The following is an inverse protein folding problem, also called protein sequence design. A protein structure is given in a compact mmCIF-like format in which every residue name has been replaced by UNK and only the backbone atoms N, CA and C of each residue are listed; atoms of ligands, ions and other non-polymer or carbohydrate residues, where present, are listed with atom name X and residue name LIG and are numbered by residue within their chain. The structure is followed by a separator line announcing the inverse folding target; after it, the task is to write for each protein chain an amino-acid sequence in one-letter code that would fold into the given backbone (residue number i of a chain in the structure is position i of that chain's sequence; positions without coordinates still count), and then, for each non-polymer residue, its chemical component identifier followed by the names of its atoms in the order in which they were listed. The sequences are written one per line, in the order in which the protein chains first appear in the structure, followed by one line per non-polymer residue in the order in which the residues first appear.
data_IF_327760753724
#
_entry.id   IF_327760753724
#
_cell.length_a   1.000
_cell.length_b   1.000
_cell.length_c   1.000
_cell.angle_alpha   90.00
_cell.angle_beta   90.00
_cell.angle_gamma   90.00
#
_symmetry.space_group_name_H-M   'P 1'
#
loop_
_entity.id
_entity.type
_entity.pdbx_description
1 polymer ?
#
# COMPACT_ATOMS: atom_id res chain seq x y z
N UNK A 1 2.26 -18.24 1.18
CA UNK A 1 2.41 -18.12 2.72
C UNK A 1 2.45 -16.55 3.03
N UNK A 2 3.69 -15.66 2.76
CA UNK A 2 3.60 -14.39 3.28
C UNK A 2 2.57 -13.50 2.65
N UNK A 3 2.08 -13.75 1.69
CA UNK A 3 0.77 -13.01 1.78
C UNK A 3 -0.86 -12.93 2.57
N UNK A 4 -0.50 -14.64 2.90
CA UNK A 4 -1.72 -15.03 3.86
C UNK A 4 -0.87 -14.55 5.55
N UNK A 5 -0.06 -14.16 6.02
CA UNK A 5 0.34 -13.66 7.27
C UNK A 5 0.44 -12.16 7.01
N UNK A 6 0.50 -11.53 5.71
CA UNK A 6 0.57 -10.07 5.64
C UNK A 6 -1.42 -9.90 6.20
N UNK A 7 -2.12 -10.46 5.10
CA UNK A 7 -3.78 -10.50 5.47
C UNK A 7 -4.26 -10.45 6.87
N UNK A 8 -3.43 -11.23 7.94
CA UNK A 8 -4.14 -11.70 9.39
C UNK A 8 -3.54 -9.93 10.12
N UNK A 9 -2.32 -9.35 9.48
CA UNK A 9 -1.89 -7.68 10.65
C UNK A 9 -3.29 -6.77 10.19
N UNK A 10 -3.25 -6.30 11.12
CA UNK A 10 -4.25 -4.77 11.87
C UNK A 10 -3.64 -3.81 11.49
N UNK A 11 -2.12 -3.82 11.16
CA UNK A 11 -1.42 -2.31 10.77
C UNK A 11 -0.51 -2.57 9.77
N UNK A 12 -0.20 -1.97 8.67
CA UNK A 12 0.20 -2.53 7.59
C UNK A 12 1.47 -0.96 7.04
N UNK A 13 2.35 -1.24 6.98
CA UNK A 13 3.60 -0.33 6.42
C UNK A 13 4.04 -1.09 5.11
N UNK A 14 3.80 -0.19 3.68
CA UNK A 14 3.78 -0.96 2.55
C UNK A 14 4.81 -0.38 1.07
N UNK A 15 5.53 -1.02 0.60
CA UNK A 15 6.82 -0.48 -0.11
C UNK A 15 5.78 -0.02 -1.42
N UNK A 16 6.02 0.76 -2.52
CA UNK A 16 5.99 0.77 -4.19
C UNK A 16 5.98 -0.62 -4.38
N UNK A 17 5.38 -1.19 -3.91
CA UNK A 17 5.87 -3.21 -4.38
C UNK A 17 4.10 -3.69 -4.40
N UNK A 18 3.66 -4.08 -5.65
CA UNK A 18 2.28 -4.57 -6.13
C UNK A 18 1.97 -5.40 -4.94
N UNK A 19 2.72 -6.77 -4.47
CA UNK A 19 2.91 -7.46 -3.03
C UNK A 19 2.37 -6.71 -1.90
N UNK A 20 3.19 -6.27 -1.72
CA UNK A 20 2.69 -5.37 -0.13
C UNK A 20 1.22 -4.58 -0.57
N UNK A 21 1.04 -4.10 -1.93
CA UNK A 21 -0.15 -3.24 -1.80
C UNK A 21 -1.43 -4.36 -1.82
N UNK A 22 -1.27 -5.30 -2.35
CA UNK A 22 -1.96 -7.03 -2.47
C UNK A 22 -2.27 -7.64 -0.98
N UNK A 23 -0.94 -7.47 0.16
CA UNK A 23 -1.18 -8.02 1.01
C UNK A 23 -2.12 -7.02 2.11
N UNK A 24 -1.84 -5.75 2.00
CA UNK A 24 -2.93 -4.89 2.73
C UNK A 24 -4.03 -4.30 1.92
N UNK A 25 -4.66 -4.75 0.72
CA UNK A 25 -5.59 -4.75 0.31
C UNK A 25 -6.72 -5.93 0.84
N UNK A 26 -5.91 -7.41 0.71
CA UNK A 26 -6.68 -8.34 1.22
C UNK A 26 -7.02 -8.41 2.47
N UNK A 27 -6.10 -7.50 3.63
CA UNK A 27 -6.16 -7.47 4.68
C UNK A 27 -7.81 -6.61 5.19
N UNK A 28 -7.82 -5.93 4.37
CA UNK A 28 -9.18 -5.08 4.47
C UNK A 28 -9.69 -4.30 5.37
N UNK A 29 -8.17 -3.76 6.67
CA UNK A 29 -7.98 -3.25 7.55
C UNK A 29 -7.44 -1.54 6.61
N UNK A 30 -7.90 -0.11 8.29
CA UNK A 30 -7.69 1.05 7.36
C UNK A 30 -6.08 1.48 7.22
N UNK A 31 -5.67 0.64 8.57
CA UNK A 31 -4.49 1.05 8.72
C UNK A 31 -3.24 0.89 8.47
N UNK A 32 -2.79 1.40 7.02
CA UNK A 32 -2.21 1.38 6.07
C UNK A 32 -1.29 2.45 5.83
N UNK A 33 -0.21 2.39 5.74
CA UNK A 33 0.40 3.74 5.70
C UNK A 33 1.49 3.40 4.27
N UNK A 34 1.75 3.59 3.38
CA UNK A 34 2.15 3.52 1.98
C UNK A 34 3.16 5.03 1.55
N UNK A 35 3.78 5.03 0.84
CA UNK A 35 4.54 6.24 0.16
C UNK A 35 3.74 6.79 -1.03
N UNK A 36 3.75 8.12 -0.65
CA UNK A 36 3.03 8.49 -1.87
C UNK A 36 3.63 8.33 -3.67
N UNK A 37 4.60 8.41 -3.74
CA UNK A 37 5.54 8.32 -4.69
C UNK A 37 5.89 6.81 -5.14
N UNK A 38 5.03 6.60 -5.86
CA UNK A 38 4.47 5.28 -6.23
C UNK A 38 5.87 4.74 -7.88
N UNK A 39 5.62 5.70 -8.42
CA UNK A 39 6.56 5.80 -9.94
C UNK A 39 7.84 6.40 -10.15
N UNK A 40 7.92 7.22 -9.20
CA UNK A 40 9.20 8.62 -9.19
C UNK A 40 8.93 9.62 -10.04
N UNK A 41 10.07 10.48 -10.08
CA UNK A 41 9.75 11.91 -10.33
C UNK A 41 9.34 12.21 -11.53
N UNK A 42 9.41 10.67 -12.31
CA UNK A 42 8.66 11.01 -14.05
C UNK A 42 8.13 10.09 -14.46
N UNK A 43 7.44 8.94 -13.78
CA UNK A 43 6.71 8.09 -13.66
C UNK A 43 4.99 9.32 -13.92
N UNK A 44 3.97 7.69 -14.13
CA UNK A 44 3.02 8.01 -14.18
C UNK A 44 2.35 8.13 -13.00
N UNK A 45 0.45 9.03 -13.37
CA UNK A 45 0.14 9.34 -12.50
C UNK A 45 -0.60 8.22 -11.70
N UNK A 46 0.05 8.23 -9.96
CA UNK A 46 -0.65 6.85 -9.10
C UNK A 46 -1.77 6.89 -8.57
N UNK A 47 -2.44 7.72 -9.23
CA UNK A 47 -4.11 8.10 -8.54
C UNK A 47 -4.89 6.84 -8.58
N UNK A 48 -4.75 5.77 -9.53
CA UNK A 48 -5.38 4.71 -9.48
C UNK A 48 -5.13 3.57 -8.44
N UNK A 49 -4.18 3.64 -7.84
CA UNK A 49 -2.99 3.01 -6.62
C UNK A 49 -3.76 3.26 -5.51
N UNK A 50 -4.13 4.68 -5.62
CA UNK A 50 -4.50 5.22 -4.10
C UNK A 50 -5.82 4.59 -3.89
N UNK A 51 -6.01 4.34 -2.27
CA UNK A 51 -7.09 3.71 -1.57
C UNK A 51 -7.52 5.12 -0.84
N UNK A 52 -8.53 5.52 -0.81
CA UNK A 52 -8.98 6.53 -0.12
C UNK A 52 -8.91 6.46 1.29
N UNK A 53 -8.96 5.46 2.02
CA UNK A 53 -9.17 4.86 3.70
C UNK A 53 -7.41 4.88 4.12
N UNK A 54 -6.57 4.79 3.01
CA UNK A 54 -5.12 4.38 3.37
C UNK A 54 -4.34 6.14 4.03
N UNK A 55 -3.46 5.91 4.31
CA UNK A 55 -1.78 7.20 4.59
C UNK A 55 -1.43 6.72 3.85
N UNK A 56 -1.07 8.02 2.62
CA UNK A 56 0.21 8.12 2.20
C UNK A 56 0.74 9.77 2.18
N UNK A 57 2.09 9.00 2.71
CA UNK A 57 3.37 9.80 3.33
C UNK A 57 4.51 10.20 2.44
N UNK A 58 4.99 11.36 2.11
CA UNK A 58 5.89 11.99 1.32
C UNK A 58 7.17 11.53 2.01
N UNK A 59 8.22 10.23 1.67
CA UNK A 59 8.96 10.26 1.95
C UNK A 59 9.81 9.95 0.93
#
# INVERSE_FOLDING_TARGET
QDMCMMSMCQYQIIANSTFSWWGAWLAGHNNVIGPKLWFGPDGEDPTDIFIDRWEYLDV
#
